data_IF_855713914625
#
_entry.id   IF_855713914625
#
_cell.length_a   1.000
_cell.length_b   1.000
_cell.length_c   1.000
_cell.angle_alpha   90.00
_cell.angle_beta   90.00
_cell.angle_gamma   90.00
#
_symmetry.space_group_name_H-M   'P 1'
#
loop_
_entity.id
_entity.type
_entity.pdbx_description
1 polymer ?
#
# COMPACT_ATOMS: atom_id res chain seq x y z
N UNK A 1 -9.38 -7.78 26.12
CA UNK A 1 -7.85 -6.99 25.07
C UNK A 1 -7.82 -8.59 23.89
N UNK A 2 -7.94 -8.52 22.82
CA UNK A 2 -7.78 -9.18 22.15
C UNK A 2 -6.31 -9.43 22.00
N UNK A 3 -5.44 -10.11 22.03
CA UNK A 3 -4.11 -10.19 21.59
C UNK A 3 -3.75 -10.41 20.67
N UNK A 4 -2.85 -9.19 19.32
CA UNK A 4 -2.47 -9.22 18.70
C UNK A 4 -1.45 -9.99 18.19
N UNK A 5 -2.32 -10.87 17.36
CA UNK A 5 -0.81 -12.50 17.05
C UNK A 5 -0.39 -12.33 16.22
N UNK A 6 -0.59 -10.90 15.19
CA UNK A 6 0.05 -10.69 14.22
C UNK A 6 1.89 -10.17 14.35
N UNK A 7 2.54 -10.70 13.54
CA UNK A 7 3.49 -10.06 13.09
C UNK A 7 4.34 -9.50 11.65
N UNK A 8 5.16 -8.61 12.16
CA UNK A 8 5.59 -8.15 10.37
C UNK A 8 6.70 -8.98 9.72
N UNK A 9 6.76 -9.29 8.92
CA UNK A 9 7.96 -10.48 8.04
C UNK A 9 9.39 -9.08 7.59
N UNK A 10 9.54 -8.72 8.27
CA UNK A 10 10.84 -7.65 8.00
C UNK A 10 11.87 -7.89 7.33
N UNK A 11 12.11 -9.53 7.45
CA UNK A 11 13.04 -10.26 7.22
C UNK A 11 12.97 -11.07 5.71
N UNK A 12 11.31 -10.80 4.89
CA UNK A 12 11.21 -11.03 3.78
C UNK A 12 11.82 -10.90 2.66
N UNK A 13 12.29 -11.98 1.65
CA UNK A 13 12.99 -11.34 0.23
C UNK A 13 12.49 -10.13 -0.47
N UNK A 14 11.15 -10.22 -0.19
CA UNK A 14 11.07 -8.88 -1.08
C UNK A 14 10.58 -7.73 -0.70
N UNK A 15 10.86 -7.45 0.45
CA UNK A 15 11.83 -6.07 0.89
C UNK A 15 12.99 -5.40 0.18
N UNK A 16 14.10 -7.24 -0.24
CA UNK A 16 15.28 -7.14 -1.28
C UNK A 16 14.85 -6.29 -2.34
N UNK A 17 13.92 -6.50 -2.61
CA UNK A 17 13.64 -6.13 -4.44
C UNK A 17 13.08 -4.71 -3.98
N UNK A 18 12.42 -4.29 -3.07
CA UNK A 18 11.49 -3.04 -3.08
C UNK A 18 12.86 -1.94 -2.41
N UNK A 19 14.17 -2.73 -1.92
CA UNK A 19 14.85 -1.66 -1.86
C UNK A 19 15.24 -0.60 -3.46
N UNK A 20 15.17 -1.61 -4.24
CA UNK A 20 15.81 -1.01 -5.32
C UNK A 20 14.94 -0.16 -5.84
N UNK A 21 13.31 0.03 -5.16
CA UNK A 21 12.30 1.12 -6.12
C UNK A 21 12.27 2.39 -4.75
N UNK A 22 13.05 2.91 -4.71
CA UNK A 22 13.33 4.45 -3.48
C UNK A 22 11.99 5.71 -3.72
N UNK A 23 11.65 5.39 -4.93
CA UNK A 23 10.60 6.74 -5.19
C UNK A 23 8.98 6.04 -5.50
N UNK A 24 8.88 4.55 -4.92
CA UNK A 24 7.85 3.67 -4.44
C UNK A 24 7.20 4.94 -3.77
N UNK A 25 6.15 5.13 -3.80
CA UNK A 25 4.73 5.84 -2.51
C UNK A 25 4.16 4.77 -1.79
N UNK A 26 4.12 3.16 -1.98
CA UNK A 26 3.19 2.61 -1.29
C UNK A 26 4.00 2.15 0.11
N UNK A 27 3.58 2.10 1.17
CA UNK A 27 3.80 1.58 2.52
C UNK A 27 3.55 0.08 1.63
N UNK A 28 4.54 -0.78 1.86
CA UNK A 28 4.37 -2.43 2.04
C UNK A 28 4.29 -2.81 3.35
N UNK A 29 3.34 -3.58 4.05
CA UNK A 29 3.39 -4.36 5.32
C UNK A 29 3.27 -5.95 4.88
N UNK A 30 4.50 -6.47 4.64
CA UNK A 30 3.97 -8.26 5.12
C UNK A 30 4.03 -8.83 6.29
N UNK A 31 2.56 -9.59 6.44
CA UNK A 31 2.27 -9.65 8.11
C UNK A 31 2.06 -11.52 8.30
N UNK A 32 2.42 -12.15 9.00
CA UNK A 32 1.94 -13.47 9.54
C UNK A 32 1.17 -13.71 10.56
N UNK A 33 -0.04 -14.16 11.34
CA UNK A 33 -0.74 -14.50 11.47
C UNK A 33 -0.25 -15.90 12.55
N UNK A 34 -0.40 -15.53 13.89
CA UNK A 34 -1.07 -17.00 14.26
C UNK A 34 -1.89 -18.09 14.28
N UNK A 35 -2.93 -16.91 14.04
CA UNK A 35 -4.35 -17.42 13.28
C UNK A 35 -4.41 -17.93 12.41
N UNK A 36 -5.70 -18.59 12.18
CA UNK A 36 -5.57 -19.60 10.66
C UNK A 36 -7.37 -17.75 10.25
N UNK A 37 -6.71 -17.99 9.37
CA UNK A 37 -7.65 -17.37 8.45
C UNK A 37 -9.22 -17.29 8.52
N UNK A 38 -9.60 -16.12 8.42
CA UNK A 38 -10.97 -16.18 8.82
C UNK A 38 -12.12 -14.89 8.28
N UNK A 39 -10.89 -14.80 6.73
CA UNK A 39 -11.76 -14.15 5.86
C UNK A 39 -11.56 -12.47 5.70
N UNK A 40 -12.88 -11.55 6.12
CA UNK A 40 -12.92 -10.30 6.19
C UNK A 40 -12.31 -10.08 7.51
N UNK A 41 -12.57 -10.71 8.58
CA UNK A 41 -11.80 -10.57 9.94
C UNK A 41 -10.39 -10.31 9.90
N UNK A 42 -9.87 -11.14 9.22
CA UNK A 42 -8.76 -11.42 9.12
C UNK A 42 -7.63 -10.21 8.78
N UNK A 43 -8.57 -9.46 7.37
CA UNK A 43 -8.07 -8.58 7.10
C UNK A 43 -7.95 -7.34 7.32
N UNK A 44 -8.99 -6.96 8.66
CA UNK A 44 -9.70 -6.25 9.21
C UNK A 44 -8.20 -5.97 10.20
N UNK A 45 -8.05 -6.87 10.48
CA UNK A 45 -6.80 -7.33 11.69
C UNK A 45 -5.85 -6.56 11.09
N UNK A 46 -5.18 -7.09 9.83
CA UNK A 46 -3.88 -6.81 8.88
C UNK A 46 -3.43 -5.47 8.95
N UNK A 47 -5.33 -4.59 8.28
CA UNK A 47 -4.75 -3.32 7.85
C UNK A 47 -4.68 -2.39 9.28
N UNK A 48 -5.38 -2.47 10.16
CA UNK A 48 -5.11 -2.20 11.84
C UNK A 48 -3.40 -2.33 11.87
N UNK A 49 -3.06 -3.59 12.04
CA UNK A 49 -1.77 -3.52 12.44
C UNK A 49 -0.21 -3.13 11.49
N UNK A 50 -0.94 -3.55 10.32
CA UNK A 50 0.01 -2.22 9.03
C UNK A 50 0.05 -1.33 9.58
N UNK A 51 -1.00 -0.71 9.92
CA UNK A 51 -1.23 1.06 9.66
C UNK A 51 -0.21 1.45 11.10
N UNK A 52 -0.48 0.65 12.40
CA UNK A 52 0.57 1.12 13.94
C UNK A 52 2.02 0.72 13.22
N UNK A 53 2.13 -0.29 12.05
CA UNK A 53 3.74 -0.98 12.01
C UNK A 53 4.25 1.11 11.10
N UNK A 54 3.64 1.52 10.02
CA UNK A 54 3.74 2.41 9.75
C UNK A 54 3.83 3.47 10.33
N UNK A 55 3.29 3.73 11.30
CA UNK A 55 3.16 4.69 12.45
C UNK A 55 4.05 4.92 12.93
N UNK A 56 4.66 3.53 13.60
CA UNK A 56 6.22 3.33 14.63
C UNK A 56 7.33 3.75 13.37
N UNK A 57 7.32 3.28 12.43
CA UNK A 57 8.54 3.86 11.19
C UNK A 57 8.74 4.91 10.71
N UNK A 58 7.21 5.90 10.58
CA UNK A 58 7.37 7.25 10.47
C UNK A 58 7.60 8.12 11.86
N UNK A 59 7.18 7.74 13.30
CA UNK A 59 7.56 8.24 14.61
C UNK A 59 9.30 7.95 14.45
N UNK A 60 9.67 7.09 14.18
CA UNK A 60 11.28 6.70 14.26
C UNK A 60 12.17 6.89 12.96
N UNK A 61 11.14 7.41 11.84
CA UNK A 61 12.27 8.25 11.07
C UNK A 61 12.43 10.06 11.65
N UNK A 62 11.08 10.75 12.04
CA UNK A 62 10.88 11.59 12.70
C UNK A 62 12.07 11.53 13.82
N UNK A 63 11.79 10.52 14.58
CA UNK A 63 12.97 10.96 15.53
C UNK A 63 14.52 10.88 14.94
N UNK A 64 14.86 10.13 14.62
CA UNK A 64 16.15 10.15 13.47
C UNK A 64 16.18 11.38 13.06
N UNK A 65 15.89 11.94 12.18
CA UNK A 65 15.77 13.42 11.85
C UNK A 65 16.07 14.61 12.70
N UNK A 66 15.23 14.44 13.81
CA UNK A 66 15.15 15.81 14.80
C UNK A 66 16.47 15.73 15.93
N UNK A 67 17.19 14.02 16.10
CA UNK A 67 18.30 13.58 16.78
C UNK A 67 19.48 14.34 15.75
N UNK A 68 19.39 13.94 14.38
CA UNK A 68 20.32 14.63 13.33
C UNK A 68 20.84 16.04 13.38
N UNK A 69 19.65 16.72 13.38
CA UNK A 69 19.32 18.15 13.06
C UNK A 69 19.42 18.80 14.54
N UNK A 70 19.76 18.53 15.92
CA UNK A 70 19.72 18.83 17.24
C UNK A 70 18.29 19.65 17.29
N UNK A 71 17.17 19.10 16.82
CA UNK A 71 15.76 19.49 17.23
C UNK A 71 15.69 19.47 18.35
N UNK A 72 14.42 19.63 18.99
CA UNK A 72 13.61 18.97 20.57
C UNK A 72 12.77 18.23 19.84
N UNK A 73 12.66 17.05 20.29
CA UNK A 73 11.94 16.00 20.03
C UNK A 73 10.33 16.34 20.20
N UNK A 74 9.31 16.24 19.53
CA UNK A 74 8.06 16.49 19.75
C UNK A 74 7.48 15.40 20.08
N UNK A 75 7.60 15.04 21.44
CA UNK A 75 6.84 13.95 22.06
C UNK A 75 5.52 13.67 22.32
N UNK A 76 5.38 12.56 22.13
CA UNK A 76 3.83 11.97 21.87
C UNK A 76 2.67 12.10 21.78
N UNK A 77 2.92 12.55 20.49
CA UNK A 77 1.54 12.64 19.27
C UNK A 77 1.28 11.56 18.34
N UNK A 78 0.62 10.65 18.29
CA UNK A 78 0.22 10.01 17.51
C UNK A 78 -0.22 10.67 15.92
N UNK A 79 0.69 10.02 14.90
CA UNK A 79 0.50 11.11 13.88
C UNK A 79 -0.30 11.47 13.02
N UNK A 80 -1.61 10.02 12.99
CA UNK A 80 -2.53 9.80 12.39
C UNK A 80 -3.82 9.31 13.18
N UNK A 81 -5.12 9.70 12.95
CA UNK A 81 -5.83 8.93 13.22
C UNK A 81 -6.32 8.00 13.09
N UNK A 82 -7.49 7.04 13.99
CA UNK A 82 -7.77 5.88 13.34
C UNK A 82 -9.21 5.59 13.85
N UNK A 83 -10.35 5.49 12.64
CA UNK A 83 -11.75 5.30 12.83
C UNK A 83 -12.15 4.11 12.07
N UNK A 84 -11.55 2.66 12.61
CA UNK A 84 -11.98 1.37 11.86
C UNK A 84 -13.48 1.25 11.70
N UNK A 85 -14.28 2.14 12.32
CA UNK A 85 -15.61 1.83 12.37
C UNK A 85 -16.38 2.38 10.77
N UNK A 86 -14.89 3.02 10.43
CA UNK A 86 -15.32 4.05 8.76
C UNK A 86 -14.59 2.73 7.61
N UNK A 87 -13.67 1.63 8.15
CA UNK A 87 -12.98 1.13 7.23
C UNK A 87 -14.04 0.11 6.06
N UNK A 88 -14.19 0.56 5.33
CA UNK A 88 -14.88 -0.64 4.71
C UNK A 88 -13.99 -1.10 3.54
N UNK A 89 -14.36 -2.37 3.55
CA UNK A 89 -13.94 -3.22 2.23
C UNK A 89 -14.98 -3.64 1.25
N UNK A 90 -14.29 -3.69 0.16
CA UNK A 90 -14.41 -4.64 -1.29
C UNK A 90 -13.86 -5.52 -1.26
N UNK A 91 -14.04 -6.47 -1.49
CA UNK A 91 -13.47 -7.61 -1.90
C UNK A 91 -13.58 -7.81 -3.79
N UNK A 92 -12.14 -7.82 -4.09
CA UNK A 92 -11.56 -7.47 -5.70
C UNK A 92 -11.24 -8.84 -6.44
N UNK A 93 -11.31 -8.79 -7.14
CA UNK A 93 -10.59 -9.95 -8.36
C UNK A 93 -9.18 -9.75 -8.07
N UNK A 94 -8.33 -11.02 -8.15
CA UNK A 94 -6.86 -10.69 -7.80
C UNK A 94 -6.38 -10.06 -9.46
N UNK A 95 -6.62 -10.62 -10.41
CA UNK A 95 -6.48 -10.27 -12.12
C UNK A 95 -6.98 -8.51 -12.20
N UNK A 96 -8.33 -8.25 -11.78
CA UNK A 96 -8.33 -6.76 -11.36
C UNK A 96 -7.38 -5.98 -10.59
N UNK A 97 -6.37 -6.84 -9.29
CA UNK A 97 -5.81 -5.89 -8.56
C UNK A 97 -4.57 -6.01 -9.16
N UNK A 98 -4.03 -7.05 -9.45
CA UNK A 98 -2.77 -7.42 -10.60
C UNK A 98 -2.57 -6.64 -11.75
N UNK A 99 -3.75 -5.98 -12.46
CA UNK A 99 -4.07 -5.44 -14.29
C UNK A 99 -3.29 -4.63 -14.69
N UNK A 100 -2.07 -5.50 -15.63
CA UNK A 100 -0.86 -4.18 -15.92
C UNK A 100 -1.72 -3.90 -17.38
N UNK A 101 -1.81 -2.40 -17.39
CA UNK A 101 -2.28 -2.04 -18.64
C UNK A 101 -1.47 -1.49 -19.71
N UNK A 102 -1.98 -1.49 -20.59
CA UNK A 102 -1.05 -1.72 -22.19
C UNK A 102 -0.46 -0.09 -22.62
N UNK A 103 0.51 0.51 -22.60
CA UNK A 103 0.79 1.78 -22.90
C UNK A 103 0.43 2.09 -24.21
N UNK A 104 -0.38 2.87 -24.94
CA UNK A 104 -0.69 2.62 -26.23
C UNK A 104 0.52 3.73 -26.58
N UNK A 105 0.88 4.82 -26.07
CA UNK A 105 1.67 5.92 -26.63
C UNK A 105 1.82 6.65 -25.34
N UNK A 106 3.25 7.23 -25.69
CA UNK A 106 3.92 8.29 -24.46
C UNK A 106 3.73 9.53 -25.47
N UNK A 107 3.98 10.34 -24.79
CA UNK A 107 3.77 12.10 -25.44
C UNK A 107 4.97 12.50 -25.45
N UNK A 108 5.49 13.66 -25.98
CA UNK A 108 6.82 14.52 -25.84
C UNK A 108 7.29 14.84 -24.50
N UNK A 109 6.36 15.24 -23.23
CA UNK A 109 6.52 15.24 -22.25
C UNK A 109 6.48 14.17 -21.10
N UNK A 110 6.37 13.05 -21.79
CA UNK A 110 6.09 11.51 -21.17
C UNK A 110 5.17 11.55 -20.62
N UNK A 111 3.95 11.98 -21.00
CA UNK A 111 2.53 11.49 -20.45
C UNK A 111 1.98 10.77 -21.22
N UNK A 112 1.46 9.61 -20.45
CA UNK A 112 0.91 7.71 -21.26
C UNK A 112 0.01 7.70 -21.23
N UNK A 113 -0.86 7.06 -22.48
CA UNK A 113 -2.12 7.05 -22.75
C UNK A 113 -2.14 5.54 -22.43
N UNK A 114 -2.98 5.20 -21.36
CA UNK A 114 -3.86 3.34 -21.46
C UNK A 114 -4.61 2.98 -22.58
N UNK A 115 -4.59 1.47 -22.18
CA UNK A 115 -5.56 1.29 -22.95
C UNK A 115 -7.08 1.18 -22.25
N UNK A 116 -6.86 1.04 -20.72
CA UNK A 116 -7.99 0.73 -19.84
C UNK A 116 -8.68 2.76 -19.32
N UNK A 117 -7.33 3.84 -19.98
CA UNK A 117 -7.51 4.77 -19.90
C UNK A 117 -7.04 5.30 -18.83
N UNK A 118 -7.40 6.48 -18.03
CA UNK A 118 -6.76 7.21 -16.47
C UNK A 118 -7.78 7.14 -15.41
N UNK A 119 -8.16 6.13 -13.96
CA UNK A 119 -8.56 6.49 -13.09
C UNK A 119 -9.16 8.17 -12.94
N UNK A 120 -10.77 7.95 -12.97
CA UNK A 120 -11.64 10.05 -12.43
C UNK A 120 -11.48 9.46 -11.33
N UNK A 121 -10.15 10.19 -10.54
CA UNK A 121 -9.98 9.84 -9.12
C UNK A 121 -11.18 11.48 -9.10
N UNK A 122 -11.68 12.27 -9.36
CA UNK A 122 -12.48 13.37 -9.17
C UNK A 122 -13.92 12.52 -9.19
N UNK A 123 -13.99 12.09 -9.66
CA UNK A 123 -15.23 11.07 -9.48
C UNK A 123 -15.33 10.42 -8.83
N UNK A 124 -14.20 10.31 -8.08
CA UNK A 124 -14.47 9.17 -6.40
C UNK A 124 -13.92 8.14 -6.90
N UNK A 125 -13.28 7.76 -7.88
CA UNK A 125 -13.06 6.38 -8.28
C UNK A 125 -12.02 5.60 -7.56
N UNK A 126 -11.71 4.59 -6.97
CA UNK A 126 -10.34 3.90 -6.55
C UNK A 126 -9.44 4.44 -7.70
N UNK A 127 -7.80 4.55 -7.09
CA UNK A 127 -6.72 4.60 -7.82
C UNK A 127 -6.36 2.92 -7.98
N UNK A 128 -6.23 2.35 -9.22
CA UNK A 128 -5.60 1.48 -9.05
C UNK A 128 -4.45 0.91 -8.76
N UNK A 129 -4.08 -0.06 -8.28
CA UNK A 129 -2.81 -0.76 -7.97
C UNK A 129 -1.38 -0.65 -8.91
N UNK A 130 -1.49 -0.55 -9.97
CA UNK A 130 -0.79 0.03 -11.08
C UNK A 130 -0.30 1.40 -11.14
N UNK A 131 -1.79 2.09 -10.76
CA UNK A 131 -1.30 3.84 -11.01
C UNK A 131 -0.87 4.31 -9.62
N UNK A 132 -0.99 3.54 -8.53
CA UNK A 132 -0.31 4.04 -7.21
C UNK A 132 1.22 3.69 -7.67
N UNK A 133 1.73 2.52 -8.20
CA UNK A 133 2.81 2.37 -8.32
C UNK A 133 3.76 3.00 -9.25
N UNK A 134 3.04 3.62 -10.24
CA UNK A 134 4.15 4.52 -11.53
C UNK A 134 3.14 5.26 -11.92
N UNK A 135 2.49 5.64 -11.74
CA UNK A 135 1.41 7.14 -11.86
C UNK A 135 1.72 8.41 -10.84
N UNK A 136 2.61 8.16 -10.11
CA UNK A 136 2.77 8.81 -8.72
C UNK A 136 2.90 10.09 -9.33
N UNK A 137 2.27 11.49 -8.48
CA UNK A 137 3.15 12.88 -8.12
C UNK A 137 4.17 13.17 -8.66
N UNK A 138 5.09 12.54 -8.54
CA UNK A 138 6.47 12.32 -8.73
C UNK A 138 7.07 10.87 -9.77
N UNK A 139 7.49 11.68 -10.99
CA UNK A 139 7.88 10.54 -11.83
C UNK A 139 9.28 9.85 -10.96
N UNK A 140 8.81 8.36 -11.17
CA UNK A 140 9.15 7.38 -10.81
C UNK A 140 10.17 6.59 -11.59
N UNK A 141 10.18 6.57 -12.95
CA UNK A 141 10.82 6.33 -14.18
C UNK A 141 10.32 4.60 -14.18
N UNK A 142 8.74 4.35 -13.24
CA UNK A 142 8.61 2.76 -13.45
C UNK A 142 7.59 2.48 -14.50
N UNK A 143 7.30 1.55 -14.31
CA UNK A 143 6.25 1.14 -15.80
C UNK A 143 5.49 -0.31 -15.63
N UNK A 144 5.25 -0.60 -16.41
CA UNK A 144 4.70 -2.47 -16.26
C UNK A 144 5.95 -3.63 -15.79
N UNK A 145 7.11 -3.02 -16.16
CA UNK A 145 8.05 -4.44 -15.67
C UNK A 145 8.68 -4.33 -14.81
N UNK A 146 8.26 -2.81 -14.27
CA UNK A 146 9.09 -3.00 -12.82
C UNK A 146 7.96 -3.67 -11.80
N UNK A 147 6.50 -3.13 -12.18
CA UNK A 147 5.24 -3.32 -11.20
C UNK A 147 5.38 -5.05 -11.49
N UNK A 148 5.44 -5.55 -12.68
CA UNK A 148 5.62 -7.66 -12.72
C UNK A 148 6.87 -7.81 -11.88
N UNK A 149 7.98 -7.36 -11.43
CA UNK A 149 8.89 -7.72 -11.31
C UNK A 149 8.82 -7.29 -9.44
N UNK A 150 8.18 -6.70 -9.04
CA UNK A 150 7.81 -6.38 -7.73
C UNK A 150 6.88 -7.37 -7.30
N UNK A 151 5.52 -7.36 -8.37
CA UNK A 151 4.69 -8.51 -7.93
C UNK A 151 5.42 -10.23 -7.94
N UNK A 152 5.75 -10.49 -8.70
CA UNK A 152 6.83 -11.72 -8.34
C UNK A 152 7.38 -12.05 -7.42
N UNK A 153 7.83 -10.85 -6.74
CA UNK A 153 8.39 -11.19 -5.51
C UNK A 153 7.49 -11.08 -4.29
N UNK A 154 6.99 -10.28 -4.35
CA UNK A 154 5.46 -10.12 -3.27
C UNK A 154 4.82 -11.27 -3.43
N UNK A 155 4.23 -11.65 -4.33
CA UNK A 155 3.78 -13.33 -4.11
C UNK A 155 4.32 -14.40 -4.96
N UNK A 156 5.73 -14.85 -4.67
CA UNK A 156 6.14 -15.92 -5.50
C UNK A 156 5.88 -17.22 -5.88
N UNK A 157 4.77 -17.76 -4.91
CA UNK A 157 4.01 -18.76 -5.07
C UNK A 157 2.67 -18.65 -6.07
N UNK A 158 2.40 -17.85 -6.82
CA UNK A 158 0.93 -17.53 -7.56
C UNK A 158 0.48 -16.77 -7.08
N UNK A 159 -0.28 -16.19 -8.21
CA UNK A 159 -1.27 -15.18 -7.87
C UNK A 159 -2.87 -15.79 -8.18
N UNK A 160 -3.11 -16.97 -8.30
CA UNK A 160 -4.33 -17.79 -8.53
C UNK A 160 -5.42 -17.56 -7.15
N UNK A 161 -4.83 -17.73 -6.46
CA UNK A 161 -5.56 -18.12 -4.85
C UNK A 161 -5.75 -17.31 -4.30
N UNK A 162 -4.94 -15.55 -4.59
CA UNK A 162 -4.95 -14.37 -3.61
C UNK A 162 -6.79 -14.02 -3.61
N UNK A 163 -6.27 -13.82 -2.20
CA UNK A 163 -7.65 -13.07 -1.73
C UNK A 163 -7.74 -11.77 -1.21
N UNK A 164 -8.11 -10.74 -1.99
CA UNK A 164 -7.61 -9.14 -2.27
C UNK A 164 -9.09 -8.70 -1.50
N UNK A 165 -8.50 -7.28 -0.67
CA UNK A 165 -10.00 -6.52 0.06
C UNK A 165 -9.43 -5.16 -0.57
N UNK A 166 -10.19 -4.25 -1.01
CA UNK A 166 -9.73 -2.66 -1.44
C UNK A 166 -10.50 -2.28 -0.13
N UNK A 167 -10.24 -1.62 0.54
CA UNK A 167 -10.62 -0.61 1.69
C UNK A 167 -11.16 1.07 1.46
N UNK A 168 -11.66 1.45 2.03
CA UNK A 168 -11.82 3.31 1.67
C UNK A 168 -10.94 3.70 2.59
N UNK A 169 -10.65 5.07 2.36
CA UNK A 169 -9.29 5.30 3.03
C UNK A 169 -10.04 6.45 4.18
N UNK A 170 -10.63 6.71 4.39
CA UNK A 170 -11.58 7.79 5.56
C UNK A 170 -10.99 7.18 6.72
N UNK A 171 -10.83 6.20 7.11
CA UNK A 171 -10.55 5.69 8.41
C UNK A 171 -9.76 6.24 8.80
N UNK A 172 -8.54 6.97 8.32
CA UNK A 172 -7.13 7.27 8.60
C UNK A 172 -7.24 8.57 7.91
N UNK A 173 -6.85 9.67 8.58
CA UNK A 173 -6.10 10.72 7.92
C UNK A 173 -4.56 10.67 7.87
N UNK A 174 -3.97 9.37 7.56
CA UNK A 174 -2.49 9.36 6.93
C UNK A 174 -3.06 9.64 5.45
N UNK A 175 -4.48 9.13 4.66
CA UNK A 175 -4.96 9.13 3.69
C UNK A 175 -4.88 10.59 3.14
N UNK A 176 -5.11 11.52 4.10
CA UNK A 176 -5.87 12.78 3.55
C UNK A 176 -4.92 13.26 2.51
N UNK A 177 -3.16 13.48 2.92
CA UNK A 177 -2.16 14.18 1.63
C UNK A 177 -2.79 13.35 0.34
N UNK A 178 -3.09 12.08 0.31
CA UNK A 178 -3.31 11.51 -1.22
C UNK A 178 -5.09 11.79 -1.68
N UNK A 179 -5.70 12.30 -1.18
CA UNK A 179 -6.74 12.63 -1.28
C UNK A 179 -6.91 14.30 -1.83
N UNK A 180 -5.95 15.33 -2.13
CA UNK A 180 -5.33 16.53 -2.51
C UNK A 180 -5.86 16.49 -3.91
N UNK A 181 -5.31 15.41 -4.91
CA UNK A 181 -5.31 15.43 -6.17
C UNK A 181 -4.75 14.19 -6.91
N UNK A 182 -4.31 13.19 -6.31
CA UNK A 182 -3.91 12.35 -7.18
C UNK A 182 -4.79 11.03 -6.71
N UNK A 183 -5.02 11.05 -5.32
CA UNK A 183 -6.20 9.56 -4.81
C UNK A 183 -5.25 9.23 -3.62
N UNK A 184 -5.73 8.36 -3.27
CA UNK A 184 -5.39 7.52 -2.14
C UNK A 184 -6.28 6.10 -1.88
N UNK A 185 -5.37 5.02 -1.59
CA UNK A 185 -5.65 3.46 -1.74
C UNK A 185 -5.34 2.88 -0.53
N UNK A 186 -6.11 2.13 -0.36
CA UNK A 186 -5.52 0.52 0.86
C UNK A 186 -6.29 -0.85 0.42
N UNK A 187 -5.24 -1.81 0.51
CA UNK A 187 -5.77 -2.35 -0.05
C UNK A 187 -4.70 -3.82 1.19
N UNK A 188 -5.57 -4.70 1.10
CA UNK A 188 -4.73 -6.19 1.79
C UNK A 188 -5.29 -7.13 1.06
N UNK A 189 -4.02 -8.41 1.16
CA UNK A 189 -3.87 -9.57 -0.01
C UNK A 189 -3.55 -10.56 1.21
N UNK A 190 -4.72 -11.65 1.02
CA UNK A 190 -4.08 -12.72 1.44
C UNK A 190 -3.61 -13.64 0.67
N UNK A 191 -2.38 -14.20 1.18
CA UNK A 191 -1.88 -15.33 0.28
C UNK A 191 -1.68 -16.50 0.73
N UNK A 192 -2.64 -17.54 0.73
CA UNK A 192 -3.08 -19.02 1.07
C UNK A 192 -1.74 -19.62 0.39
N UNK A 193 -1.37 -19.62 -0.10
CA UNK A 193 0.21 -20.50 -0.74
C UNK A 193 1.46 -19.94 0.51
N UNK A 194 1.51 -18.85 1.19
CA UNK A 194 2.93 -18.15 1.63
C UNK A 194 2.37 -18.21 3.17
N UNK A 195 0.79 -18.49 3.43
CA UNK A 195 0.22 -18.17 4.90
C UNK A 195 0.41 -16.95 5.08
N UNK A 196 0.29 -16.12 4.49
CA UNK A 196 0.37 -14.43 4.87
C UNK A 196 -0.70 -13.45 4.62
N UNK A 197 -0.35 -12.38 5.16
CA UNK A 197 -0.87 -10.97 4.04
C UNK A 197 0.16 -10.17 3.86
N UNK A 198 -0.23 -9.21 2.76
CA UNK A 198 0.33 -8.13 2.07
C UNK A 198 -0.76 -7.20 2.64
N UNK A 199 0.11 -6.08 3.19
CA UNK A 199 -0.85 -4.75 2.95
C UNK A 199 0.10 -3.85 2.14
N UNK A 200 -0.86 -2.86 2.10
CA UNK A 200 -0.39 -1.68 0.98
C UNK A 200 -0.95 -0.15 0.89
N UNK A 201 -0.63 0.31 1.58
CA UNK A 201 -1.08 1.82 1.61
C UNK A 201 -0.45 2.92 0.47
N UNK A 202 -1.50 3.68 -0.37
CA UNK A 202 -0.81 4.32 -0.93
C UNK A 202 -1.63 5.89 -0.74
N UNK A 203 -0.82 6.53 -0.18
CA UNK A 203 -1.35 8.22 -0.30
C UNK A 203 0.01 9.06 -0.38
N UNK A 204 0.18 9.85 -1.49
CA UNK A 204 0.99 11.04 -1.21
C UNK A 204 0.36 12.43 -1.80
N UNK A 205 1.65 13.69 -1.62
CA UNK A 205 1.29 15.03 -2.12
C UNK A 205 2.47 15.39 -2.82
N UNK A 206 2.12 16.40 -3.27
CA UNK A 206 3.50 17.02 -4.15
C UNK A 206 4.44 17.66 -3.59
#
# INVERSE_FOLDING_TARGET
MQVISMRELVSDPFYEVLRGYDRCVIDYCLLSDEMSYRGLLSHEKAILYAMLKVIERYLNEMYESEVRFGRPLKCGLFPWSLDMAKAKAEQIDAKAFLHVPTILRTDCNGNRRYDCGWPDVDAGEYIPYWYAFWETPHTTGYGPEEFRRVNAALFPKGTERLVVYQWSTDWSNHFDDGHEWWGAACWSVYDPAMDRYAVLFASTTD
#
